data_IF_866911971356
#
_entry.id   IF_866911971356
#
_cell.length_a   1.000
_cell.length_b   1.000
_cell.length_c   1.000
_cell.angle_alpha   90.00
_cell.angle_beta   90.00
_cell.angle_gamma   90.00
#
_symmetry.space_group_name_H-M   'P 1'
#
loop_
_entity.id
_entity.type
_entity.pdbx_description
1 polymer ?
#
# COMPACT_ATOMS: atom_id res chain seq x y z
N UNK A 1 23.64 -16.37 6.14
CA UNK A 1 23.03 -14.91 6.73
C UNK A 1 21.62 -14.84 6.08
N UNK A 2 21.27 -14.47 4.20
CA UNK A 2 20.29 -14.76 4.04
C UNK A 2 19.28 -15.90 3.88
N UNK A 3 19.71 -16.94 3.95
CA UNK A 3 19.18 -18.33 3.54
C UNK A 3 18.39 -18.89 5.13
N UNK A 4 19.45 -18.50 6.25
CA UNK A 4 18.82 -18.48 7.77
C UNK A 4 17.73 -17.90 8.08
N UNK A 5 17.65 -16.04 7.67
CA UNK A 5 16.33 -15.53 8.25
C UNK A 5 15.22 -15.92 7.21
N UNK A 6 15.14 -16.58 5.85
CA UNK A 6 14.63 -16.96 5.57
C UNK A 6 13.69 -17.53 6.37
N UNK A 7 14.65 -18.78 6.67
CA UNK A 7 14.32 -20.05 6.93
C UNK A 7 13.62 -19.70 8.66
N UNK A 8 14.22 -19.58 8.88
CA UNK A 8 13.85 -18.59 10.38
C UNK A 8 12.11 -17.92 10.27
N UNK A 9 11.96 -17.00 9.79
CA UNK A 9 11.14 -16.00 9.39
C UNK A 9 9.93 -17.77 8.87
N UNK A 10 10.15 -18.41 8.01
CA UNK A 10 9.13 -19.20 7.64
C UNK A 10 8.58 -20.59 8.96
N UNK A 11 10.06 -20.62 9.45
CA UNK A 11 9.82 -21.40 10.92
C UNK A 11 8.59 -20.59 11.68
N UNK A 12 8.66 -19.25 11.75
CA UNK A 12 8.30 -18.64 13.16
C UNK A 12 6.52 -18.32 12.93
N UNK A 13 6.45 -17.53 11.41
CA UNK A 13 5.36 -17.14 10.81
C UNK A 13 4.30 -18.22 9.34
N UNK A 14 5.56 -19.32 9.45
CA UNK A 14 4.70 -20.15 8.41
C UNK A 14 3.17 -20.91 8.83
N UNK A 15 3.52 -21.33 9.92
CA UNK A 15 2.14 -22.46 10.31
C UNK A 15 1.02 -21.24 10.55
N UNK A 16 1.33 -20.27 11.34
CA UNK A 16 0.00 -19.30 11.89
C UNK A 16 -0.52 -18.78 9.97
N UNK A 17 0.80 -18.19 8.99
CA UNK A 17 -0.45 -17.57 7.78
C UNK A 17 -0.38 -18.44 7.07
N UNK A 18 -0.13 -19.71 7.02
CA UNK A 18 -0.82 -20.79 6.30
C UNK A 18 -2.49 -21.17 7.46
N UNK A 19 -2.30 -21.28 8.57
CA UNK A 19 -3.60 -21.17 8.99
C UNK A 19 -4.73 -20.08 8.54
N UNK A 20 -3.87 -18.94 8.28
CA UNK A 20 -4.76 -17.67 7.71
C UNK A 20 -5.06 -17.98 6.55
N UNK A 21 -4.42 -19.21 5.34
CA UNK A 21 -4.95 -19.11 4.32
C UNK A 21 -3.89 -18.68 3.43
N UNK A 22 -2.57 -18.01 3.64
CA UNK A 22 -1.60 -17.62 2.87
C UNK A 22 -0.60 -19.25 2.49
N UNK A 23 -0.39 -19.15 1.25
CA UNK A 23 0.59 -19.78 0.46
C UNK A 23 2.05 -19.30 0.46
N UNK A 24 3.10 -20.00 0.83
CA UNK A 24 4.36 -19.67 0.85
C UNK A 24 4.94 -19.30 -0.87
N UNK A 25 5.54 -18.79 -0.85
CA UNK A 25 6.00 -18.15 -2.56
C UNK A 25 7.47 -17.58 -2.40
N UNK A 26 8.59 -18.27 -2.87
CA UNK A 26 10.09 -17.80 -1.98
C UNK A 26 10.15 -17.47 -1.09
N UNK A 27 10.15 -16.04 -0.36
CA UNK A 27 10.30 -15.18 0.57
C UNK A 27 9.71 -14.91 0.85
N UNK A 28 8.09 -14.90 0.52
CA UNK A 28 7.14 -14.27 1.50
C UNK A 28 5.81 -15.95 1.52
N UNK A 29 4.92 -15.11 2.25
CA UNK A 29 3.56 -15.39 2.19
C UNK A 29 2.43 -14.66 1.47
N UNK A 30 2.19 -15.44 0.36
CA UNK A 30 0.53 -14.82 -0.33
C UNK A 30 -0.30 -15.15 -0.41
N UNK A 31 -1.67 -14.32 -0.65
CA UNK A 31 -3.33 -14.25 -0.50
C UNK A 31 -3.58 -13.80 -1.46
N UNK A 32 -4.70 -14.52 -2.02
CA UNK A 32 -5.12 -13.80 -3.76
C UNK A 32 -6.75 -13.58 -2.78
N UNK A 33 -7.45 -12.74 -3.01
CA UNK A 33 -8.65 -12.57 -2.52
C UNK A 33 -9.58 -12.13 -3.60
N UNK A 34 -10.78 -11.97 -3.66
CA UNK A 34 -11.98 -10.84 -5.05
C UNK A 34 -10.85 -10.19 -5.66
N UNK A 35 -10.65 -9.36 -4.74
CA UNK A 35 -10.52 -7.81 -5.20
C UNK A 35 -8.93 -6.68 -4.39
N UNK A 36 -8.54 -8.07 -3.88
CA UNK A 36 -7.18 -8.27 -2.95
C UNK A 36 -6.09 -8.69 -3.08
N UNK A 37 -4.95 -8.25 -3.14
CA UNK A 37 -3.70 -9.27 -3.25
C UNK A 37 -3.18 -9.06 -2.03
N UNK A 38 -2.75 -9.92 -0.67
CA UNK A 38 -2.00 -9.93 0.16
C UNK A 38 -0.72 -10.45 0.48
N UNK A 39 0.01 -9.55 0.70
CA UNK A 39 1.48 -10.56 0.90
C UNK A 39 2.28 -9.68 1.91
N UNK A 40 3.02 -11.22 2.82
CA UNK A 40 3.65 -11.02 3.98
C UNK A 40 5.60 -11.20 3.77
N UNK A 41 6.21 -10.44 3.79
CA UNK A 41 7.71 -10.83 4.13
C UNK A 41 8.09 -9.93 5.21
N UNK A 42 9.27 -10.35 5.61
CA UNK A 42 10.83 -9.99 6.09
C UNK A 42 11.54 -8.97 5.35
N UNK A 43 11.86 -8.43 5.80
CA UNK A 43 12.97 -7.05 5.32
C UNK A 43 13.74 -6.84 6.33
N UNK A 44 14.84 -6.48 6.11
CA UNK A 44 16.09 -5.94 7.13
C UNK A 44 17.05 -5.62 6.67
N UNK A 45 17.97 -4.91 7.74
CA UNK A 45 19.01 -4.04 7.34
C UNK A 45 20.26 -4.59 8.19
N UNK A 46 21.62 -4.49 7.45
CA UNK A 46 22.67 -5.18 8.18
C UNK A 46 23.35 -3.82 8.38
N UNK A 47 23.25 -3.40 9.85
CA UNK A 47 24.62 -1.90 9.69
C UNK A 47 26.50 -3.09 10.26
N UNK A 48 26.92 -2.18 9.26
CA UNK A 48 28.52 -3.25 9.68
C UNK A 48 29.24 -2.20 10.48
N UNK A 49 28.87 -1.26 10.83
CA UNK A 49 29.43 -0.04 11.70
C UNK A 49 29.23 -0.85 13.31
N UNK A 50 28.03 -1.76 13.47
CA UNK A 50 28.15 -2.71 15.40
C UNK A 50 27.19 -3.11 14.89
N UNK A 51 27.51 -4.08 13.97
CA UNK A 51 27.31 -5.37 13.69
C UNK A 51 25.47 -6.28 14.22
N UNK A 52 25.12 -4.91 13.60
CA UNK A 52 23.52 -5.25 13.92
C UNK A 52 22.61 -5.78 12.62
N UNK A 53 21.51 -6.52 12.77
CA UNK A 53 20.30 -6.63 12.11
C UNK A 53 19.84 -5.83 12.35
N UNK A 54 18.75 -5.19 11.72
CA UNK A 54 17.58 -3.99 12.05
C UNK A 54 16.52 -5.08 11.29
N UNK A 55 15.35 -5.09 11.62
CA UNK A 55 14.43 -6.11 10.78
C UNK A 55 13.11 -4.94 11.10
N UNK A 56 11.96 -5.93 9.88
CA UNK A 56 10.70 -5.56 9.93
C UNK A 56 10.22 -6.41 9.05
N UNK A 57 8.48 -6.47 9.60
CA UNK A 57 7.63 -7.89 9.05
C UNK A 57 6.80 -7.06 7.98
N UNK A 58 6.96 -6.68 6.78
CA UNK A 58 5.76 -5.61 6.02
C UNK A 58 4.57 -6.71 5.34
N UNK A 59 3.66 -6.23 5.77
CA UNK A 59 2.16 -6.63 5.47
C UNK A 59 1.63 -5.97 4.24
N UNK A 60 2.23 -6.34 2.71
CA UNK A 60 1.34 -5.15 1.90
C UNK A 60 -0.02 -5.63 1.18
N UNK A 61 -1.03 -5.27 1.28
CA UNK A 61 -2.20 -5.30 0.50
C UNK A 61 -1.88 -4.28 -1.28
N UNK A 62 -2.44 -5.10 -1.89
CA UNK A 62 -2.67 -4.69 -3.47
C UNK A 62 -3.82 -4.36 -4.08
N UNK A 63 -4.50 -3.42 -3.86
CA UNK A 63 -6.01 -3.27 -4.95
C UNK A 63 -5.56 -3.86 -6.05
N UNK A 64 -6.61 -4.87 -6.46
CA UNK A 64 -6.69 -5.40 -7.85
C UNK A 64 -7.49 -4.47 -9.01
N UNK A 65 -8.15 -3.45 -8.68
CA UNK A 65 -8.21 -2.60 -9.53
C UNK A 65 -7.47 -1.71 -10.11
N UNK A 66 -6.36 -1.95 -9.74
CA UNK A 66 -5.22 -0.58 -10.71
C UNK A 66 -4.29 -1.55 -11.77
N UNK A 67 -3.87 -0.79 -12.71
CA UNK A 67 -3.22 -1.69 -13.33
C UNK A 67 -2.24 -2.17 -12.99
N UNK A 68 -1.67 -3.69 -12.60
CA UNK A 68 -0.15 -4.09 -11.99
C UNK A 68 0.56 -4.10 -13.05
N UNK A 69 1.67 -3.31 -13.15
CA UNK A 69 2.94 -4.01 -13.96
C UNK A 69 3.56 -4.78 -13.36
N UNK A 70 4.55 -5.65 -13.92
CA UNK A 70 5.01 -6.89 -13.28
C UNK A 70 6.33 -6.47 -12.25
N UNK A 71 6.77 -5.28 -12.31
CA UNK A 71 7.25 -4.76 -11.35
C UNK A 71 6.53 -3.80 -10.15
N UNK A 72 5.41 -3.73 -9.90
CA UNK A 72 4.56 -2.76 -8.72
C UNK A 72 4.36 -4.25 -7.85
N UNK A 73 4.41 -5.24 -8.25
CA UNK A 73 3.64 -6.16 -7.07
C UNK A 73 4.80 -6.32 -5.94
N UNK A 74 5.62 -5.49 -6.24
CA UNK A 74 6.49 -5.44 -5.10
C UNK A 74 7.43 -4.27 -4.39
N UNK A 75 6.56 -3.72 -5.18
CA UNK A 75 7.36 -1.83 -4.30
C UNK A 75 5.72 -0.90 -3.97
N UNK A 76 4.96 -1.87 -2.94
CA UNK A 76 3.71 -1.06 -2.57
C UNK A 76 4.02 -0.22 -1.64
N UNK A 77 3.85 1.08 -2.05
CA UNK A 77 4.18 2.33 -0.98
C UNK A 77 2.96 2.29 0.08
N UNK A 78 2.10 1.16 0.24
CA UNK A 78 0.83 0.77 0.89
C UNK A 78 0.71 0.10 1.90
N UNK A 79 2.44 -0.49 2.33
CA UNK A 79 2.67 -1.47 2.81
C UNK A 79 2.76 -0.92 4.86
N UNK A 80 2.20 -2.05 4.97
CA UNK A 80 2.14 -2.27 6.88
C UNK A 80 3.18 -2.74 7.47
N UNK A 81 3.87 -1.53 8.35
CA UNK A 81 4.74 -2.02 8.55
C UNK A 81 4.87 -2.30 10.16
N UNK A 82 5.37 -3.66 10.98
CA UNK A 82 5.35 -4.07 11.72
C UNK A 82 6.18 -2.89 12.95
N UNK A 83 6.97 -2.63 12.79
CA UNK A 83 7.85 -1.78 13.49
C UNK A 83 7.01 -0.39 13.64
N UNK A 84 6.52 -0.26 12.76
CA UNK A 84 5.90 1.15 12.79
C UNK A 84 4.81 1.49 13.55
N UNK A 85 3.59 0.53 13.31
CA UNK A 85 2.87 0.20 14.34
C UNK A 85 2.70 0.01 15.88
N UNK A 86 3.78 -1.16 15.81
CA UNK A 86 4.28 -1.38 17.27
C UNK A 86 4.82 -0.41 18.04
N UNK A 87 5.45 0.79 17.36
CA UNK A 87 6.34 1.69 17.93
C UNK A 87 7.66 1.08 18.29
N UNK A 88 8.12 -0.27 17.63
CA UNK A 88 9.36 -0.97 18.49
C UNK A 88 10.06 -0.58 17.59
N UNK A 89 11.74 -0.93 17.34
CA UNK A 89 12.99 -1.45 17.01
C UNK A 89 13.11 -2.89 17.27
N UNK A 90 13.27 -3.55 15.90
CA UNK A 90 13.32 -5.25 16.02
C UNK A 90 14.76 -5.20 15.42
N UNK A 91 15.91 -4.74 16.73
CA UNK A 91 17.45 -5.02 16.36
C UNK A 91 17.93 -6.17 17.06
N UNK A 92 18.95 -6.68 16.35
CA UNK A 92 19.43 -8.10 17.41
C UNK A 92 21.19 -8.13 16.41
N UNK A 93 22.29 -8.64 17.40
CA UNK A 93 23.08 -8.70 17.18
C UNK A 93 23.31 -10.06 15.89
N UNK A 94 23.88 -9.34 14.87
CA UNK A 94 24.23 -10.42 13.70
C UNK A 94 24.92 -11.78 14.00
N UNK A 95 25.82 -11.19 14.78
CA UNK A 95 27.09 -12.38 15.26
C UNK A 95 26.10 -13.54 16.22
N UNK A 96 24.90 -13.03 16.82
CA UNK A 96 24.57 -14.31 17.71
C UNK A 96 23.17 -14.52 17.21
N UNK A 97 23.44 -15.48 16.79
CA UNK A 97 22.17 -16.62 16.34
C UNK A 97 20.99 -16.44 17.45
N UNK A 98 21.72 -16.66 18.36
CA UNK A 98 19.74 -16.53 19.50
C UNK A 98 19.84 -15.53 19.91
N UNK A 99 20.33 -14.25 20.02
CA UNK A 99 19.67 -12.87 19.98
C UNK A 99 18.81 -12.20 18.43
N UNK A 100 19.35 -13.11 16.86
CA UNK A 100 18.43 -12.82 16.06
C UNK A 100 17.05 -14.31 16.46
N UNK A 101 17.33 -15.17 16.76
CA UNK A 101 16.03 -15.57 16.43
C UNK A 101 15.02 -15.13 17.71
N UNK A 102 15.86 -14.59 18.89
CA UNK A 102 14.57 -14.07 19.49
C UNK A 102 13.97 -13.01 19.24
N UNK A 103 14.88 -12.30 18.63
CA UNK A 103 14.18 -11.13 17.42
C UNK A 103 12.93 -10.95 16.95
N UNK A 104 13.07 -11.96 16.21
CA UNK A 104 12.05 -12.62 14.93
C UNK A 104 10.93 -13.18 15.70
N UNK A 105 11.20 -14.13 17.14
CA UNK A 105 10.39 -14.65 17.97
C UNK A 105 9.13 -13.39 18.51
N UNK A 106 9.81 -12.42 18.96
CA UNK A 106 9.27 -11.29 19.37
C UNK A 106 8.63 -10.54 18.44
N UNK A 107 9.16 -10.23 17.52
CA UNK A 107 8.27 -9.94 16.11
C UNK A 107 7.21 -10.64 15.84
N UNK A 108 6.84 -12.36 15.71
CA UNK A 108 5.77 -12.62 15.32
C UNK A 108 4.88 -12.43 16.79
N UNK A 109 5.19 -12.48 17.78
CA UNK A 109 4.28 -12.47 19.05
C UNK A 109 3.60 -11.07 18.52
N UNK A 110 4.43 -9.92 18.32
CA UNK A 110 3.44 -8.58 17.92
C UNK A 110 2.67 -8.99 16.62
N UNK A 111 3.25 -9.34 15.83
CA UNK A 111 2.63 -9.41 15.07
C UNK A 111 1.01 -10.43 14.96
N UNK A 112 0.98 -11.48 15.51
CA UNK A 112 0.24 -12.35 15.94
C UNK A 112 -0.71 -11.70 16.58
N UNK A 113 -0.96 -10.42 17.70
CA UNK A 113 -1.56 -9.76 18.54
C UNK A 113 -2.14 -8.85 17.60
N UNK A 114 -1.49 -8.04 16.82
CA UNK A 114 -1.79 -6.86 15.75
C UNK A 114 -2.90 -7.99 14.64
N UNK A 115 -2.54 -8.43 14.21
CA UNK A 115 -3.48 -9.76 13.00
C UNK A 115 -4.44 -9.12 12.73
N UNK A 116 -5.51 -9.10 13.76
CA UNK A 116 -6.98 -9.10 13.47
C UNK A 116 -7.56 -7.76 12.82
N UNK A 117 -6.30 -7.25 14.02
CA UNK A 117 -6.74 -5.30 13.74
C UNK A 117 -6.13 -4.73 12.53
N UNK A 118 -5.48 -4.98 12.06
CA UNK A 118 -4.23 -4.43 10.95
C UNK A 118 -4.04 -5.29 9.73
N UNK A 119 -4.17 -6.80 9.83
CA UNK A 119 -3.46 -7.57 8.77
C UNK A 119 -4.23 -8.65 8.34
N UNK A 120 -5.47 -8.55 8.22
CA UNK A 120 -6.69 -9.19 8.31
C UNK A 120 -7.92 -9.06 7.41
N UNK A 121 -7.35 -8.39 6.67
CA UNK A 121 -8.56 -7.43 5.27
C UNK A 121 -8.53 -8.63 4.22
N UNK A 122 -9.72 -8.22 3.46
CA UNK A 122 -10.05 -9.60 2.58
C UNK A 122 -10.65 -8.73 1.53
N UNK A 123 -10.83 -7.82 1.79
CA UNK A 123 -11.49 -6.80 0.95
C UNK A 123 -10.64 -5.10 0.30
N UNK A 124 -10.96 -4.71 -0.56
CA UNK A 124 -10.78 -3.26 -0.72
C UNK A 124 -11.24 -2.60 -0.03
N UNK A 125 -13.07 -3.21 0.43
CA UNK A 125 -13.54 -2.18 1.63
C UNK A 125 -12.59 -2.29 3.03
N UNK A 126 -12.56 -3.66 3.80
CA UNK A 126 -11.59 -3.61 4.80
C UNK A 126 -10.33 -3.28 5.01
N UNK A 127 -9.26 -3.36 3.63
CA UNK A 127 -8.60 -2.78 3.31
C UNK A 127 -7.94 -1.00 4.08
N UNK A 128 -9.66 -0.75 3.06
CA UNK A 128 -9.28 1.19 3.09
C UNK A 128 -9.84 1.36 4.59
N UNK A 129 -10.48 0.79 5.23
CA UNK A 129 -10.95 1.22 6.93
C UNK A 129 -9.95 0.61 7.85
N UNK A 130 -8.97 -0.37 8.13
CA UNK A 130 -7.63 -0.25 8.33
C UNK A 130 -6.55 0.45 8.36
N UNK A 131 -6.43 0.81 6.59
CA UNK A 131 -5.21 1.61 6.34
C UNK A 131 -5.74 3.02 6.91
N UNK A 132 -6.43 3.54 6.99
CA UNK A 132 -7.07 5.09 7.47
C UNK A 132 -7.18 4.77 9.06
N UNK A 133 -6.89 3.55 9.65
CA UNK A 133 -6.37 3.61 11.40
C UNK A 133 -5.20 3.79 11.26
N UNK A 134 -4.46 2.62 10.66
CA UNK A 134 -3.11 2.76 10.37
C UNK A 134 -2.36 4.08 10.19
N UNK A 135 -2.73 4.56 8.68
CA UNK A 135 -2.57 6.42 9.13
C UNK A 135 -2.38 6.76 10.56
N UNK A 136 -3.77 6.96 10.57
CA UNK A 136 -4.04 7.81 11.96
C UNK A 136 -3.41 7.34 13.31
N UNK A 137 -2.63 6.16 12.90
CA UNK A 137 -1.92 5.83 14.54
C UNK A 137 -0.34 5.90 13.92
N UNK A 138 -0.04 6.23 13.17
CA UNK A 138 1.31 6.11 12.52
C UNK A 138 1.79 8.03 12.91
N UNK A 139 0.90 9.04 12.52
CA UNK A 139 0.93 9.89 11.89
C UNK A 139 0.27 10.89 13.41
N UNK A 140 -0.11 10.31 14.40
CA UNK A 140 -0.83 11.25 15.39
C UNK A 140 0.41 11.50 16.36
N UNK A 141 1.31 11.86 15.94
CA UNK A 141 2.58 12.77 16.68
C UNK A 141 3.42 13.61 15.46
N UNK A 142 2.71 14.17 14.56
CA UNK A 142 3.63 14.87 13.49
C UNK A 142 2.07 15.61 12.61
N UNK A 143 2.06 16.61 13.57
CA UNK A 143 1.08 18.47 13.26
C UNK A 143 1.46 18.84 11.66
N UNK A 144 2.81 18.10 11.16
CA UNK A 144 3.48 19.16 10.40
C UNK A 144 3.39 18.14 8.64
N UNK A 145 2.57 16.64 8.83
CA UNK A 145 2.81 15.67 7.60
C UNK A 145 1.41 15.94 6.61
N UNK A 146 1.06 17.01 6.99
CA UNK A 146 -0.22 17.41 5.88
C UNK A 146 0.07 17.67 4.44
N UNK A 147 1.66 17.60 4.01
CA UNK A 147 2.25 17.80 2.76
C UNK A 147 2.70 16.41 2.26
N UNK A 148 2.88 15.52 3.22
CA UNK A 148 3.33 14.32 2.45
C UNK A 148 2.43 12.97 1.84
N UNK A 149 1.12 13.32 2.21
CA UNK A 149 0.50 12.72 1.80
C UNK A 149 -0.43 12.78 0.32
N UNK A 150 0.40 13.48 -0.23
CA UNK A 150 -0.59 13.77 -1.85
C UNK A 150 -0.26 12.67 -2.70
N UNK A 151 0.47 11.61 -2.45
CA UNK A 151 0.47 10.63 -3.28
C UNK A 151 -0.84 9.27 -3.47
N UNK A 152 -1.47 9.79 -2.30
CA UNK A 152 -2.43 8.62 -1.99
C UNK A 152 -4.00 9.05 -2.30
N UNK A 153 -3.82 10.59 -2.69
CA UNK A 153 -4.88 10.90 -3.62
C UNK A 153 -5.62 10.25 -4.38
N UNK A 154 -4.64 10.13 -5.24
CA UNK A 154 -4.85 9.50 -6.77
C UNK A 154 -5.96 7.73 -6.60
N UNK A 155 -5.37 7.35 -5.64
CA UNK A 155 -5.61 5.94 -5.79
C UNK A 155 -7.00 5.78 -4.41
N UNK A 156 -6.91 6.69 -3.60
CA UNK A 156 -8.40 6.55 -2.37
C UNK A 156 -9.09 7.02 -3.47
N UNK A 157 -9.55 8.19 -4.86
CA UNK A 157 -10.14 8.85 -5.50
C UNK A 157 -10.71 7.42 -6.71
N UNK A 158 -9.87 6.48 -6.83
CA UNK A 158 -10.82 5.03 -7.71
C UNK A 158 -10.95 3.81 -6.56
N UNK A 159 -10.36 4.11 -5.56
CA UNK A 159 -10.83 2.95 -4.28
C UNK A 159 -13.01 3.35 -4.01
N UNK A 160 -12.61 5.23 -3.88
CA UNK A 160 -13.99 5.15 -3.66
C UNK A 160 -14.98 4.99 -4.93
N UNK A 161 -14.00 4.73 -5.82
CA UNK A 161 -15.45 5.35 -7.27
C UNK A 161 -16.54 3.27 -7.26
N UNK A 162 -14.86 3.08 -7.03
CA UNK A 162 -15.01 1.20 -7.14
C UNK A 162 -15.81 1.00 -6.01
N UNK A 163 -16.02 1.15 -4.44
CA UNK A 163 -17.16 0.85 -3.53
C UNK A 163 -18.02 1.92 -3.64
N UNK A 164 -18.21 2.70 -4.72
CA UNK A 164 -19.46 3.75 -4.95
C UNK A 164 -19.78 5.05 -4.11
N UNK A 165 -18.48 5.30 -3.40
CA UNK A 165 -18.59 6.30 -2.12
C UNK A 165 -18.66 7.41 -2.95
N UNK A 166 -19.59 8.06 -3.59
CA UNK A 166 -18.94 8.55 -4.46
C UNK A 166 -18.54 10.69 -3.81
N UNK A 167 -19.53 10.66 -2.61
CA UNK A 167 -19.35 11.73 -1.88
C UNK A 167 -18.17 11.61 -1.39
N UNK A 168 -17.21 10.54 -1.14
CA UNK A 168 -15.82 10.57 -0.89
C UNK A 168 -14.79 10.40 -1.98
N UNK A 169 -15.29 10.33 -3.09
CA UNK A 169 -14.35 10.32 -4.21
C UNK A 169 -14.62 11.53 -4.76
N UNK A 170 -15.90 12.55 -4.89
CA UNK A 170 -15.46 13.48 -5.22
C UNK A 170 -14.99 14.70 -4.11
N UNK A 171 -14.88 14.38 -2.66
CA UNK A 171 -13.62 14.92 -1.59
C UNK A 171 -12.36 15.37 -1.90
N UNK A 172 -11.68 14.07 -2.53
CA UNK A 172 -10.62 13.06 -2.96
C UNK A 172 -10.23 13.81 -4.34
N UNK A 173 -11.08 14.56 -5.10
CA UNK A 173 -10.78 14.72 -6.43
C UNK A 173 -10.60 16.58 -6.60
N UNK A 174 -11.62 16.69 -5.18
CA UNK A 174 -11.12 18.04 -4.88
C UNK A 174 -10.06 18.55 -4.28
N UNK A 175 -8.93 17.82 -3.35
CA UNK A 175 -8.18 17.74 -2.74
C UNK A 175 -7.50 17.73 -3.85
N UNK A 176 -7.02 16.58 -4.62
CA UNK A 176 -6.16 16.03 -5.90
C UNK A 176 -6.04 17.64 -7.16
N UNK A 177 -7.35 18.08 -7.49
CA UNK A 177 -7.29 19.22 -8.43
C UNK A 177 -6.66 20.40 -7.82
N UNK A 178 -6.89 20.36 -6.40
CA UNK A 178 -6.24 21.33 -5.85
C UNK A 178 -4.63 21.46 -6.12
N UNK A 179 -4.08 20.37 -5.56
CA UNK A 179 -2.23 19.95 -5.95
C UNK A 179 -2.50 19.91 -7.50
N UNK A 180 -2.76 19.55 -8.32
CA UNK A 180 -2.29 19.81 -9.35
C UNK A 180 -2.02 21.34 -10.04
N UNK A 181 -3.36 21.95 -9.45
CA UNK A 181 -3.59 23.37 -10.15
C UNK A 181 -2.30 24.41 -9.07
N UNK A 182 -1.64 23.72 -8.35
CA UNK A 182 -0.59 24.29 -7.17
C UNK A 182 0.88 24.23 -8.33
N UNK A 183 0.74 22.56 -8.01
CA UNK A 183 1.80 22.25 -9.01
C UNK A 183 2.07 23.16 -10.89
N UNK A 184 1.09 23.25 -11.13
CA UNK A 184 1.38 23.31 -12.58
C UNK A 184 1.25 25.44 -12.24
N UNK A 185 0.98 25.89 -11.14
CA UNK A 185 1.38 27.18 -10.78
C UNK A 185 2.77 27.69 -10.93
N UNK A 186 3.78 26.34 -10.21
CA UNK A 186 5.02 26.70 -9.30
C UNK A 186 5.75 26.29 -10.84
N UNK A 187 5.18 24.95 -11.64
CA UNK A 187 5.59 24.89 -13.17
C UNK A 187 5.81 26.22 -14.20
N UNK A 188 4.82 26.43 -14.21
CA UNK A 188 4.91 28.22 -14.39
C UNK A 188 5.54 29.30 -14.60
N UNK A 189 5.34 29.21 -13.39
CA UNK A 189 6.69 30.01 -12.41
C UNK A 189 8.34 29.73 -12.29
N UNK A 190 8.23 28.74 -12.69
CA UNK A 190 9.55 28.24 -12.77
C UNK A 190 10.61 28.58 -13.81
N UNK A 191 12.01 28.59 -14.03
CA UNK A 191 13.01 28.59 -15.34
C UNK A 191 13.74 27.68 -15.23
N UNK A 192 13.83 27.18 -16.39
CA UNK A 192 13.60 27.43 -17.83
C UNK A 192 11.81 26.50 -17.35
N UNK A 193 11.09 26.69 -18.18
CA UNK A 193 9.19 26.52 -18.01
C UNK A 193 9.20 25.10 -18.90
N UNK A 194 8.55 23.93 -17.98
CA UNK A 194 8.58 22.63 -18.73
C UNK A 194 6.93 22.78 -19.12
N UNK A 195 6.93 23.39 -20.57
CA UNK A 195 5.57 22.80 -21.45
C UNK A 195 4.64 21.52 -21.47
N UNK A 196 5.97 20.53 -21.36
CA UNK A 196 5.08 19.67 -21.61
C UNK A 196 4.70 18.95 -20.82
N UNK A 197 5.30 18.87 -19.56
CA UNK A 197 4.68 19.01 -17.95
C UNK A 197 3.50 19.55 -17.83
N UNK A 198 3.33 20.74 -17.85
CA UNK A 198 2.05 21.80 -18.21
C UNK A 198 0.97 21.41 -18.71
N UNK A 199 1.26 20.66 -20.08
CA UNK A 199 0.12 20.14 -20.66
C UNK A 199 0.07 18.64 -20.26
N UNK A 200 0.50 17.71 -19.65
CA UNK A 200 0.12 16.79 -18.98
C UNK A 200 -1.12 17.30 -17.88
N UNK A 201 -0.64 18.13 -16.54
CA UNK A 201 -1.16 18.65 -15.61
C UNK A 201 -2.53 19.17 -16.53
N UNK A 202 -2.49 19.94 -17.67
CA UNK A 202 -3.83 20.37 -18.19
C UNK A 202 -4.80 19.46 -18.50
N UNK A 203 -4.03 17.92 -18.83
CA UNK A 203 -5.09 16.90 -19.10
C UNK A 203 -5.63 16.04 -17.88
N UNK A 204 -5.07 15.98 -17.06
CA UNK A 204 -5.30 15.58 -15.59
C UNK A 204 -6.38 16.27 -15.50
N UNK A 205 -6.39 17.20 -14.75
CA UNK A 205 -6.97 18.63 -14.48
C UNK A 205 -8.92 18.54 -15.36
N UNK A 206 -8.37 18.23 -16.88
CA UNK A 206 -9.47 18.39 -17.46
C UNK A 206 -10.28 17.12 -16.95
N UNK A 207 -9.37 15.78 -17.24
CA UNK A 207 -10.20 14.35 -16.89
C UNK A 207 -10.88 14.48 -15.63
N UNK A 208 -10.19 14.79 -14.74
CA UNK A 208 -11.01 14.52 -12.68
C UNK A 208 -11.98 15.86 -12.95
N UNK A 209 -12.17 17.06 -13.45
CA UNK A 209 -12.89 17.71 -13.52
C UNK A 209 -14.17 17.00 -14.46
N UNK A 210 -14.26 16.30 -15.07
CA UNK A 210 -14.93 15.52 -15.93
C UNK A 210 -16.00 14.28 -15.30
N UNK A 211 -14.57 13.60 -14.60
CA UNK A 211 -15.26 12.69 -13.60
C UNK A 211 -15.87 13.25 -12.17
N UNK A 212 -15.59 14.48 -11.86
CA UNK A 212 -16.37 15.06 -10.32
C UNK A 212 -17.77 15.54 -11.22
N UNK A 213 -17.55 16.32 -12.26
CA UNK A 213 -19.25 16.48 -13.05
C UNK A 213 -19.96 15.51 -13.00
N UNK A 214 -19.29 14.13 -13.78
CA UNK A 214 -20.11 13.09 -13.72
C UNK A 214 -20.71 12.13 -12.32
N UNK A 215 -20.07 12.59 -11.27
CA UNK A 215 -20.55 11.85 -9.82
C UNK A 215 -21.45 12.70 -9.64
N UNK A 216 -21.68 14.62 -9.86
CA UNK A 216 -22.01 15.82 -9.32
C UNK A 216 -24.23 15.18 -10.02
N UNK A 217 -23.70 14.80 -11.40
CA UNK A 217 -24.92 14.77 -12.77
C UNK A 217 -25.77 13.45 -12.31
N UNK A 218 -25.22 12.51 -11.57
CA UNK A 218 -25.22 11.29 -11.49
C UNK A 218 -25.30 10.11 -12.86
N UNK A 219 -24.17 10.74 -13.71
CA UNK A 219 -23.74 10.34 -14.77
C UNK A 219 -23.57 8.35 -14.90
N UNK A 220 -24.18 7.98 -14.90
CA UNK A 220 -24.22 6.68 -14.94
C UNK A 220 -23.25 6.11 -16.03
N UNK A 221 -23.40 6.66 -16.73
CA UNK A 221 -22.63 5.86 -18.56
C UNK A 221 -20.83 5.90 -17.96
N UNK A 222 -20.67 7.34 -17.25
CA UNK A 222 -19.34 7.87 -16.87
C UNK A 222 -18.45 6.83 -16.28
N UNK A 223 -19.33 6.77 -15.13
CA UNK A 223 -18.87 6.18 -13.69
C UNK A 223 -19.17 4.45 -14.03
N UNK A 224 -19.94 4.00 -14.89
CA UNK A 224 -19.81 2.59 -15.74
C UNK A 224 -18.68 2.31 -16.12
N UNK A 225 -18.35 3.29 -17.25
CA UNK A 225 -16.59 2.97 -17.67
C UNK A 225 -15.63 2.66 -16.99
N UNK A 226 -15.74 3.51 -15.99
CA UNK A 226 -14.48 3.69 -15.14
C UNK A 226 -14.57 2.04 -14.19
N UNK A 227 -16.09 2.29 -13.55
CA UNK A 227 -15.99 0.93 -12.82
C UNK A 227 -15.52 -0.30 -13.28
N UNK A 228 -15.89 -0.37 -15.24
CA UNK A 228 -15.59 -1.59 -15.72
C UNK A 228 -14.46 -1.35 -16.54
N UNK A 229 -13.85 -0.57 -15.83
CA UNK A 229 -12.28 -0.55 -16.14
C UNK A 229 -11.37 -1.33 -15.01
N UNK A 230 -12.14 -1.18 -14.06
CA UNK A 230 -11.71 -1.18 -12.51
C UNK A 230 -11.60 -2.80 -12.21
N UNK A 231 -13.22 -3.75 -12.76
CA UNK A 231 -13.42 -5.42 -13.08
C UNK A 231 -12.28 -5.53 -13.63
N UNK A 232 -11.88 -5.25 -15.00
CA UNK A 232 -11.15 -5.98 -16.03
C UNK A 232 -9.94 -5.84 -15.14
N UNK A 233 -9.35 -5.16 -15.28
CA UNK A 233 -8.45 -5.16 -14.12
C UNK A 233 -8.23 -6.02 -12.96
N UNK A 234 -9.01 -6.13 -12.21
CA UNK A 234 -9.28 -7.30 -11.04
C UNK A 234 -8.66 -8.85 -12.16
N UNK A 235 -9.28 -8.94 -13.18
CA UNK A 235 -9.45 -10.55 -14.05
C UNK A 235 -8.52 -10.53 -14.68
N UNK A 236 -7.28 -9.38 -14.98
CA UNK A 236 -6.34 -9.38 -15.45
C UNK A 236 -5.40 -9.47 -14.26
N UNK A 237 -5.46 -9.32 -13.36
CA UNK A 237 -4.47 -8.99 -12.66
C UNK A 237 -4.49 -10.52 -11.83
N UNK A 238 -5.64 -10.81 -11.41
CA UNK A 238 -6.03 -12.30 -10.68
C UNK A 238 -5.26 -13.19 -11.91
N UNK A 239 -5.33 -13.53 -13.30
CA UNK A 239 -4.57 -13.94 -13.73
C UNK A 239 -3.52 -13.97 -14.15
N UNK A 240 -2.34 -12.92 -14.49
CA UNK A 240 -1.20 -12.30 -14.09
C UNK A 240 -0.39 -13.28 -12.75
N UNK A 241 -1.57 -13.10 -11.91
CA UNK A 241 -0.48 -13.10 -10.00
C UNK A 241 -0.70 -14.73 -10.02
N UNK A 242 -1.71 -15.52 -10.72
CA UNK A 242 -1.76 -16.76 -10.04
C UNK A 242 -0.50 -17.52 -10.95
N UNK A 243 0.17 -17.07 -11.60
CA UNK A 243 1.39 -17.86 -12.81
C UNK A 243 2.97 -17.20 -11.90
N UNK A 244 2.59 -16.61 -10.59
CA UNK A 244 4.07 -16.14 -10.11
C UNK A 244 4.60 -16.83 -9.19
#
# INVERSE_FOLDING_TARGET
MKKYLKDLFTQQFGSFLIKQGYTENKNSFVKFYDDIFARVYLTYHYDKNYDELQFDVIHSFTPLIFEIGTKCICDGEDDFSLSRLSGEEYIADATDKSDVTNCISRMFSKYSELYESFFSAKSISEYLDKYLIYDKSVCSGKEEIGETYNFLGLDFIYIYLYLKEYNSAENEIEKYLKMLNDDMNDLKNSAPVNYDRIREYETDISYFKNLKNAILSDNVNVLKIETDKMKDNIKINQTKLKNL
#
